data_IF_606015689349
#
_entry.id   IF_606015689349
#
_cell.length_a   1.000
_cell.length_b   1.000
_cell.length_c   1.000
_cell.angle_alpha   90.00
_cell.angle_beta   90.00
_cell.angle_gamma   90.00
#
_symmetry.space_group_name_H-M   'P 1'
#
loop_
_entity.id
_entity.type
_entity.pdbx_description
1 polymer ?
#
# COMPACT_ATOMS: atom_id res chain seq x y z
N UNK A 1 4.85 -1.19 -22.20
CA UNK A 1 6.10 -1.55 -21.87
C UNK A 1 6.43 -1.59 -20.94
N UNK A 2 5.84 -0.41 -20.30
CA UNK A 2 6.45 0.15 -18.55
C UNK A 2 5.99 -0.93 -17.60
N UNK A 3 4.43 -1.15 -18.04
CA UNK A 3 4.19 -2.89 -17.13
C UNK A 3 4.67 -3.76 -17.05
N UNK A 4 5.21 -3.92 -18.42
CA UNK A 4 6.30 -5.37 -18.26
C UNK A 4 7.37 -5.01 -17.47
N UNK A 5 8.23 -3.81 -17.72
CA UNK A 5 9.37 -3.56 -16.89
C UNK A 5 9.21 -3.86 -15.04
N UNK A 6 7.93 -3.03 -15.11
CA UNK A 6 7.62 -3.04 -13.41
C UNK A 6 7.56 -4.46 -12.79
N UNK A 7 6.51 -5.25 -13.38
CA UNK A 7 6.77 -6.48 -13.37
C UNK A 7 7.58 -7.27 -13.56
N UNK A 8 8.75 -7.43 -14.44
CA UNK A 8 10.06 -8.10 -14.19
C UNK A 8 10.87 -7.74 -13.26
N UNK A 9 10.69 -6.44 -12.78
CA UNK A 9 11.76 -5.89 -11.36
C UNK A 9 12.87 -5.34 -12.41
N UNK A 10 12.84 -4.86 -13.50
CA UNK A 10 13.92 -4.84 -13.83
C UNK A 10 14.04 -3.33 -13.73
N UNK A 11 14.43 -3.17 -12.07
CA UNK A 11 15.07 -1.07 -11.72
C UNK A 11 15.37 -0.55 -12.69
N UNK A 12 16.93 -0.69 -13.24
CA UNK A 12 17.12 -0.10 -14.31
C UNK A 12 16.17 0.80 -15.73
N UNK A 13 15.81 -0.13 -15.94
CA UNK A 13 14.83 -0.01 -17.02
C UNK A 13 13.35 0.90 -17.14
N UNK A 14 13.00 0.50 -15.60
CA UNK A 14 11.67 1.16 -14.98
C UNK A 14 12.36 2.54 -14.69
N UNK A 15 13.67 2.94 -14.22
CA UNK A 15 13.79 3.95 -13.93
C UNK A 15 14.38 5.18 -15.42
N UNK A 16 14.72 4.47 -16.07
CA UNK A 16 14.66 5.11 -17.95
C UNK A 16 13.66 5.41 -17.55
N UNK A 17 12.61 4.76 -18.27
CA UNK A 17 11.24 4.85 -18.46
C UNK A 17 10.84 6.07 -17.90
N UNK A 18 10.25 5.81 -16.44
CA UNK A 18 9.94 6.84 -15.78
C UNK A 18 10.88 8.72 -15.86
N UNK A 19 12.27 8.55 -16.36
CA UNK A 19 12.83 9.97 -16.67
C UNK A 19 12.51 10.12 -17.88
N UNK A 20 12.09 9.68 -18.73
CA UNK A 20 11.00 9.75 -20.23
C UNK A 20 10.12 9.68 -19.99
N UNK A 21 9.59 10.18 -19.08
CA UNK A 21 7.43 10.20 -19.03
C UNK A 21 6.91 9.20 -18.78
N UNK A 22 7.50 8.32 -18.63
CA UNK A 22 6.47 6.98 -18.52
C UNK A 22 5.10 7.63 -17.88
N UNK A 23 3.80 6.68 -18.39
CA UNK A 23 2.66 7.22 -17.69
C UNK A 23 2.59 6.18 -16.60
N UNK A 24 2.66 6.70 -15.20
CA UNK A 24 2.32 6.05 -13.99
C UNK A 24 0.91 5.73 -13.82
N UNK A 25 -0.21 6.45 -14.59
CA UNK A 25 -1.66 5.92 -14.41
C UNK A 25 -1.75 5.07 -15.29
N UNK A 26 -0.99 4.80 -16.18
CA UNK A 26 -1.04 3.51 -16.94
C UNK A 26 -1.45 2.15 -16.30
N UNK A 27 -2.48 1.21 -16.85
CA UNK A 27 -2.87 -0.06 -16.20
C UNK A 27 -2.72 -1.25 -17.46
N UNK A 28 -3.09 -2.47 -16.81
CA UNK A 28 -3.42 -3.86 -17.64
C UNK A 28 -4.74 -4.02 -18.19
N UNK A 29 -5.06 -4.81 -18.95
CA UNK A 29 -6.73 -5.09 -18.91
C UNK A 29 -7.48 -5.48 -17.68
N UNK A 30 -6.69 -5.78 -16.69
CA UNK A 30 -7.40 -6.37 -15.52
C UNK A 30 -7.24 -4.89 -14.11
N UNK A 31 -7.11 -3.97 -14.80
CA UNK A 31 -6.29 -2.49 -14.49
C UNK A 31 -5.76 -2.58 -13.04
N UNK A 32 -4.65 -3.76 -13.46
CA UNK A 32 -3.19 -3.53 -12.67
C UNK A 32 -2.73 -2.55 -12.85
N UNK A 33 -2.50 -1.49 -11.77
CA UNK A 33 -1.53 -0.32 -11.93
C UNK A 33 -0.15 -0.72 -12.00
N UNK A 34 0.70 0.34 -12.12
CA UNK A 34 2.25 0.18 -12.05
C UNK A 34 2.96 -1.08 -10.55
N UNK A 35 2.07 -0.33 -9.65
CA UNK A 35 2.44 -0.84 -8.16
C UNK A 35 1.62 -2.12 -7.81
N UNK A 36 0.68 -2.10 -8.37
CA UNK A 36 -0.18 -3.34 -8.09
C UNK A 36 0.91 -4.67 -8.83
N UNK A 37 1.77 -4.43 -10.17
CA UNK A 37 2.14 -5.12 -10.89
C UNK A 37 3.77 -5.34 -10.09
N UNK A 38 4.09 -4.18 -9.57
CA UNK A 38 5.41 -4.56 -8.72
C UNK A 38 4.91 -5.27 -7.24
N UNK A 39 3.96 -5.11 -6.61
CA UNK A 39 3.51 -5.59 -5.22
C UNK A 39 3.60 -7.15 -5.82
N UNK A 40 2.91 -7.71 -6.70
CA UNK A 40 2.58 -8.65 -7.23
C UNK A 40 3.92 -9.59 -7.74
N UNK A 41 4.41 -8.89 -7.37
CA UNK A 41 6.54 -9.43 -8.35
C UNK A 41 6.52 -9.66 -7.20
N UNK A 42 7.01 -8.78 -6.06
CA UNK A 42 7.21 -8.74 -4.52
C UNK A 42 6.60 -10.21 -3.76
N UNK A 43 5.63 -10.22 -3.84
CA UNK A 43 4.91 -11.13 -3.53
C UNK A 43 5.40 -12.78 -3.45
N UNK A 44 5.37 -12.56 -5.50
CA UNK A 44 5.79 -14.02 -5.64
C UNK A 44 7.47 -14.49 -5.56
N UNK A 45 7.81 -13.35 -5.61
CA UNK A 45 9.32 -13.56 -5.45
C UNK A 45 9.40 -14.25 -3.89
N UNK A 46 10.48 -14.45 -3.30
CA UNK A 46 10.91 -14.83 -2.15
C UNK A 46 11.54 -13.96 -1.31
N UNK A 47 12.45 -13.10 -2.52
CA UNK A 47 13.27 -11.85 -1.31
C UNK A 47 12.56 -10.49 -1.99
N UNK A 48 12.31 -9.90 -0.19
CA UNK A 48 11.67 -8.41 -0.38
C UNK A 48 12.78 -7.53 -1.42
N UNK A 49 12.32 -7.24 -2.46
CA UNK A 49 12.81 -6.01 -3.09
C UNK A 49 12.08 -5.27 -3.57
N UNK A 50 12.74 -3.87 -2.84
CA UNK A 50 11.01 -2.77 -2.98
C UNK A 50 11.57 -1.57 -3.80
N UNK A 51 13.23 -1.87 -4.45
CA UNK A 51 13.33 -1.13 -5.93
C UNK A 51 12.84 -0.71 -6.44
N UNK A 52 11.80 -1.45 -7.47
CA UNK A 52 10.98 -1.03 -8.14
C UNK A 52 9.81 -0.13 -7.61
N UNK A 53 9.24 -0.32 -6.58
CA UNK A 53 8.26 -0.08 -5.19
C UNK A 53 8.87 1.55 -4.93
N UNK A 54 10.06 1.43 -4.43
CA UNK A 54 10.89 2.72 -4.41
C UNK A 54 10.37 3.77 -5.50
N UNK A 55 11.04 3.21 -6.58
CA UNK A 55 10.83 3.88 -7.84
C UNK A 55 9.34 4.87 -7.69
N UNK A 56 9.00 3.99 -8.33
CA UNK A 56 7.32 4.36 -8.50
C UNK A 56 7.25 5.18 -7.17
N UNK A 57 6.92 5.21 -6.45
CA UNK A 57 6.37 5.80 -4.95
C UNK A 57 7.24 7.34 -5.44
N UNK A 58 8.40 6.86 -5.33
CA UNK A 58 9.47 8.74 -5.53
C UNK A 58 8.97 9.39 -7.05
N UNK A 59 8.30 8.59 -7.91
CA UNK A 59 7.43 9.50 -9.26
C UNK A 59 6.23 9.90 -9.34
N UNK A 60 5.48 9.49 -7.55
CA UNK A 60 4.41 9.97 -7.34
C UNK A 60 3.02 9.12 -7.78
N UNK A 61 3.34 7.62 -8.30
CA UNK A 61 2.06 7.29 -8.31
C UNK A 61 1.45 6.47 -6.53
N UNK A 62 -0.30 6.33 -7.24
CA UNK A 62 -1.04 6.54 -6.44
C UNK A 62 -0.76 4.83 -5.45
N UNK A 63 -0.70 4.53 -4.46
CA UNK A 63 -0.66 3.22 -3.76
C UNK A 63 -1.84 2.70 -3.39
N UNK A 64 -3.16 3.55 -3.57
CA UNK A 64 -4.13 2.84 -3.06
C UNK A 64 -5.58 2.68 -4.41
N UNK A 65 -5.12 2.69 -5.51
CA UNK A 65 -5.63 2.43 -6.87
C UNK A 65 -6.09 0.47 -6.69
N UNK A 66 -7.55 0.67 -6.82
CA UNK A 66 -8.25 -0.86 -7.12
C UNK A 66 -7.63 -1.23 -8.19
N UNK A 67 -7.39 -2.70 -8.54
CA UNK A 67 -7.40 -3.76 -9.85
C UNK A 67 -9.20 -3.79 -9.63
N UNK A 68 -9.28 -4.27 -11.26
CA UNK A 68 -10.67 -4.75 -11.65
C UNK A 68 -11.53 -5.64 -10.43
N UNK A 69 -10.50 -6.65 -9.75
CA UNK A 69 -11.38 -7.04 -8.66
C UNK A 69 -11.73 -6.00 -7.60
N UNK A 70 -11.35 -5.25 -7.57
CA UNK A 70 -11.48 -3.87 -6.43
C UNK A 70 -10.28 -4.12 -5.25
N UNK A 71 -9.40 -5.02 -5.75
CA UNK A 71 -7.72 -5.14 -4.74
C UNK A 71 -7.04 -3.71 -5.19
N UNK A 72 -6.43 -3.59 -3.84
CA UNK A 72 -5.30 -2.78 -3.82
C UNK A 72 -4.04 -3.32 -3.17
N UNK A 73 -3.01 -2.70 -3.29
CA UNK A 73 -1.83 -3.34 -2.76
C UNK A 73 -1.77 -4.29 -1.53
N UNK A 74 -2.81 -3.40 -0.93
CA UNK A 74 -2.45 -3.27 0.69
C UNK A 74 -3.21 -5.05 0.73
N UNK A 75 -4.51 -5.17 -0.16
CA UNK A 75 -5.27 -6.01 0.30
C UNK A 75 -4.20 -7.74 -0.22
N UNK A 76 -3.48 -7.45 -1.60
CA UNK A 76 -2.47 -8.36 -1.61
C UNK A 76 -1.47 -8.42 -0.91
N UNK A 77 -1.10 -7.66 -0.02
CA UNK A 77 -0.49 -7.98 1.07
C UNK A 77 -0.53 -8.76 1.99
N UNK A 78 -1.64 -8.26 2.34
CA UNK A 78 -2.81 -8.63 3.62
C UNK A 78 -3.38 -10.70 2.77
N UNK A 79 -3.22 -10.81 1.99
CA UNK A 79 -3.83 -11.74 1.56
C UNK A 79 -2.71 -12.66 1.62
N UNK A 80 -1.63 -12.41 1.19
CA UNK A 80 -0.55 -13.06 1.43
C UNK A 80 0.46 -13.18 2.83
N UNK A 81 -0.16 -12.48 3.41
CA UNK A 81 0.78 -12.66 5.06
C UNK A 81 2.14 -11.67 4.82
N UNK A 82 2.18 -11.05 3.40
CA UNK A 82 3.33 -10.49 3.11
C UNK A 82 3.73 -9.00 4.14
N UNK A 83 4.30 -9.39 6.01
CA UNK A 83 4.32 -8.04 6.45
C UNK A 83 5.33 -6.98 6.30
N UNK A 84 6.59 -7.40 5.46
CA UNK A 84 7.38 -6.23 5.06
C UNK A 84 6.95 -5.41 3.92
N UNK A 85 6.20 -6.08 3.09
CA UNK A 85 4.84 -5.19 1.52
C UNK A 85 4.11 -4.12 2.91
N UNK A 86 3.14 -5.13 3.55
CA UNK A 86 2.08 -4.30 4.68
C UNK A 86 3.00 -3.12 4.83
N UNK A 87 4.15 -2.71 6.00
CA UNK A 87 4.83 -1.70 6.62
C UNK A 87 5.07 -1.15 5.10
N UNK A 88 5.52 -1.37 4.17
CA UNK A 88 6.01 -0.77 3.38
C UNK A 88 5.10 0.43 2.44
N UNK A 89 3.97 -0.16 2.47
CA UNK A 89 3.14 0.56 2.11
C UNK A 89 2.25 1.49 3.25
N UNK A 90 2.06 0.86 4.76
CA UNK A 90 1.54 1.72 5.72
C UNK A 90 2.83 2.97 5.87
N UNK A 91 3.49 2.46 5.78
CA UNK A 91 4.80 3.99 6.23
C UNK A 91 4.60 4.89 5.71
N UNK A 92 4.31 4.74 4.14
CA UNK A 92 4.10 5.78 3.44
C UNK A 92 2.55 6.30 2.93
N UNK A 93 1.87 5.78 3.77
CA UNK A 93 0.36 6.74 4.32
C UNK A 93 -0.94 5.31 3.03
N UNK A 94 -0.67 4.45 2.66
CA UNK A 94 -1.29 3.43 2.16
C UNK A 94 -2.84 3.47 3.05
N UNK A 95 -3.97 4.02 2.31
CA UNK A 95 -4.99 3.72 2.88
C UNK A 95 -5.58 2.25 3.54
N UNK A 96 -5.64 2.55 5.15
CA UNK A 96 -5.79 0.81 5.42
C UNK A 96 -7.22 0.28 5.32
N UNK A 97 -8.37 1.19 5.18
CA UNK A 97 -9.73 1.46 5.57
C UNK A 97 -10.11 0.91 4.24
N UNK A 98 -9.69 1.19 2.79
CA UNK A 98 -10.71 1.35 1.67
C UNK A 98 -10.96 -0.22 1.49
N UNK A 99 -12.42 0.03 1.06
CA UNK A 99 -13.17 -1.29 0.52
C UNK A 99 -13.63 -1.13 -1.00
N UNK A 100 -12.57 -1.33 -1.84
CA UNK A 100 -12.94 -0.90 -3.42
C UNK A 100 -14.18 -1.85 -3.75
N UNK A 101 -14.61 -2.14 -3.15
CA UNK A 101 -15.81 -3.00 -3.92
C UNK A 101 -16.81 -3.63 -2.22
N UNK A 102 -18.12 -3.07 -2.58
CA UNK A 102 -18.75 -3.73 -1.68
C UNK A 102 -18.78 -5.73 -1.21
N UNK A 103 -17.98 -6.31 -2.03
CA UNK A 103 -17.87 -7.52 -1.65
C UNK A 103 -16.60 -8.16 -1.05
N UNK A 104 -15.89 -6.47 -1.01
CA UNK A 104 -14.36 -6.77 -0.82
C UNK A 104 -14.38 -6.65 0.70
N UNK A 105 -13.70 -7.59 1.63
CA UNK A 105 -13.52 -7.07 2.72
C UNK A 105 -12.21 -6.03 3.24
N UNK A 106 -11.91 -5.51 3.98
CA UNK A 106 -11.43 -4.67 4.78
C UNK A 106 -9.60 -5.79 4.44
N UNK A 107 -8.26 -4.73 4.70
CA UNK A 107 -7.17 -5.54 4.42
C UNK A 107 -7.16 -6.40 5.70
N UNK A 108 -7.49 -5.64 6.90
CA UNK A 108 -7.40 -6.29 8.23
C UNK A 108 -8.65 -7.39 8.32
N UNK A 109 -9.53 -7.72 7.68
CA UNK A 109 -10.42 -8.94 7.54
C UNK A 109 -10.08 -10.02 6.68
N UNK A 110 -9.31 -9.33 5.79
CA UNK A 110 -8.92 -10.54 4.76
C UNK A 110 -7.04 -11.11 5.50
N UNK A 111 -6.77 -10.59 6.31
CA UNK A 111 -5.58 -11.07 6.73
C UNK A 111 -5.99 -12.18 7.96
N UNK A 112 -7.33 -11.88 8.45
CA UNK A 112 -8.08 -12.09 9.37
C UNK A 112 -8.94 -13.52 9.03
N UNK A 113 -8.64 -13.67 7.96
CA UNK A 113 -9.61 -14.53 6.93
C UNK A 113 -8.47 -16.17 7.03
N UNK A 114 -7.28 -15.75 7.15
CA UNK A 114 -6.12 -16.58 7.20
C UNK A 114 -5.92 -16.90 8.65
N UNK A 115 -5.24 -18.39 9.07
CA UNK A 115 -5.08 -18.89 10.82
C UNK A 115 -3.33 -19.01 10.50
N UNK A 116 -2.53 -18.57 9.50
CA UNK A 116 -1.07 -18.61 9.56
C UNK A 116 -0.69 -17.67 10.13
N UNK A 117 0.31 -18.03 10.97
CA UNK A 117 1.39 -17.35 11.84
C UNK A 117 1.63 -15.71 11.11
N UNK A 118 1.80 -15.75 9.31
CA UNK A 118 1.97 -14.54 8.59
C UNK A 118 0.82 -13.15 8.24
N UNK A 119 -0.40 -14.18 8.43
CA UNK A 119 -1.42 -13.43 8.50
C UNK A 119 -1.56 -12.89 9.86
N UNK A 120 -1.54 -13.43 10.79
CA UNK A 120 -1.79 -12.49 12.53
C UNK A 120 -0.69 -11.55 12.64
N UNK A 121 0.80 -11.79 11.93
CA UNK A 121 1.36 -10.70 12.24
C UNK A 121 0.80 -9.09 11.44
N UNK A 122 0.29 -10.12 9.91
CA UNK A 122 0.41 -8.51 9.46
C UNK A 122 -1.27 -7.81 9.74
N UNK A 123 -1.97 -8.95 10.63
CA UNK A 123 -3.02 -7.93 11.01
C UNK A 123 -2.77 -7.23 12.42
N UNK A 124 -1.94 -8.01 13.24
CA UNK A 124 -1.14 -7.00 14.33
C UNK A 124 -0.57 -5.68 13.80
N UNK A 125 -0.18 -5.42 12.72
CA UNK A 125 0.59 -4.53 12.30
C UNK A 125 -0.74 -3.35 11.83
N UNK A 126 -1.57 -4.23 11.12
CA UNK A 126 -3.03 -3.62 10.40
C UNK A 126 -3.61 -2.85 11.76
N UNK A 127 -3.80 -3.49 12.88
CA UNK A 127 -4.39 -3.16 13.68
C UNK A 127 -3.39 -1.84 15.17
N UNK A 128 -1.77 -2.32 15.28
CA UNK A 128 -1.56 -1.61 15.68
C UNK A 128 -1.47 0.14 14.56
N UNK A 129 -1.29 -0.25 13.15
CA UNK A 129 -1.39 0.89 12.57
C UNK A 129 -2.90 1.69 12.41
N UNK A 130 -3.66 1.29 13.09
CA UNK A 130 -5.66 1.86 13.24
C UNK A 130 -5.59 3.18 13.60
N UNK A 131 -6.88 4.02 13.75
CA UNK A 131 -6.80 5.31 13.63
C UNK A 131 -6.25 6.14 14.63
N UNK A 132 -5.83 5.60 15.96
CA UNK A 132 -5.45 6.70 17.12
C UNK A 132 -3.93 7.48 16.72
N UNK A 133 -3.04 6.93 16.20
CA UNK A 133 -1.80 7.29 15.58
C UNK A 133 -1.55 8.55 14.87
N UNK A 134 -2.68 8.95 14.13
CA UNK A 134 -2.68 9.87 13.09
C UNK A 134 -3.44 11.43 13.71
N UNK A 135 -4.09 11.01 14.49
CA UNK A 135 -4.35 12.89 15.31
C UNK A 135 -3.68 12.47 16.68
N UNK A 136 -2.21 12.55 16.29
CA UNK A 136 -1.13 13.42 16.77
C UNK A 136 -0.86 14.98 16.38
N UNK A 137 -1.18 15.72 16.34
CA UNK A 137 -1.55 17.15 16.21
C UNK A 137 -1.53 17.37 17.56
N UNK A 138 -1.04 17.59 18.53
CA UNK A 138 -1.43 17.92 20.20
C UNK A 138 -2.28 19.39 19.72
N UNK A 139 -3.35 19.96 19.91
CA UNK A 139 -4.87 20.77 20.10
C UNK A 139 -3.53 21.54 21.44
N UNK A 140 -3.28 22.63 20.75
CA UNK A 140 -3.29 22.95 22.15
C UNK A 140 -3.66 23.25 23.40
N UNK A 141 -3.33 23.39 24.93
CA UNK A 141 -4.24 23.30 25.81
C UNK A 141 -5.28 24.77 25.85
N UNK A 142 -6.60 24.35 25.90
CA UNK A 142 -7.10 25.49 26.08
C UNK A 142 -6.79 26.05 27.46
N UNK A 143 -5.85 27.29 27.25
CA UNK A 143 -5.85 28.43 28.43
C UNK A 143 -7.43 28.77 28.83
N UNK A 144 -8.13 28.26 29.95
CA UNK A 144 -9.26 29.18 31.00
C UNK A 144 -8.54 30.45 31.35
N UNK A 145 -8.22 31.51 30.75
CA UNK A 145 -8.15 32.41 31.17
C UNK A 145 -9.33 33.07 32.25
N UNK A 146 -10.10 32.61 33.45
CA UNK A 146 -10.53 33.34 34.37
C UNK A 146 -10.48 34.84 33.77
N UNK A 147 -12.11 34.91 33.52
CA UNK A 147 -12.91 35.83 34.02
C UNK A 147 -13.22 36.62 35.34
N UNK A 148 -12.80 37.30 35.93
CA UNK A 148 -12.89 37.96 37.26
C UNK A 148 -14.16 39.15 36.48
N UNK A 149 -15.05 38.90 37.42
CA UNK A 149 -16.04 40.19 37.64
C UNK A 149 -16.25 40.12 39.27
#
# INVERSE_FOLDING_TARGET
PFLRACWSGNTPLVRYMLKNGADLHSCTISRETPILLAAYRVIKNKVWDPSVLNLLHEAGCQLSEPNKKGSTALHLAAREGHTSLTYWLLVRGAHLTLRPSSKLKSPYQVAMTHEDLKHRSVAAILHTFSPEMVCQHPEPPKQHHGDRA
#
